data_IF_528040729636
#
_entry.id   IF_528040729636
#
_cell.length_a   1.000
_cell.length_b   1.000
_cell.length_c   1.000
_cell.angle_alpha   90.00
_cell.angle_beta   90.00
_cell.angle_gamma   90.00
#
_symmetry.space_group_name_H-M   'P 1'
#
loop_
_entity.id
_entity.type
_entity.pdbx_description
1 polymer ?
#
# COMPACT_ATOMS: atom_id res chain seq x y z
N UNK A 1 7.40 10.77 -4.92
CA UNK A 1 8.00 9.05 -4.45
C UNK A 1 9.21 9.53 -3.58
N UNK A 2 10.07 10.25 -4.32
CA UNK A 2 11.24 10.99 -3.52
C UNK A 2 11.19 11.03 -2.18
N UNK A 3 10.20 12.07 -1.86
CA UNK A 3 10.12 11.87 -0.13
C UNK A 3 9.70 11.04 0.71
N UNK A 4 8.76 9.93 0.13
CA UNK A 4 7.95 8.77 0.55
C UNK A 4 9.40 7.56 0.82
N UNK A 5 10.36 7.51 -0.28
CA UNK A 5 11.52 6.95 -0.11
C UNK A 5 12.25 7.43 1.26
N UNK A 6 12.79 8.61 1.47
CA UNK A 6 13.50 9.65 2.41
C UNK A 6 12.60 8.76 4.18
N UNK A 7 10.85 8.98 3.75
CA UNK A 7 10.53 8.50 4.65
C UNK A 7 10.71 6.93 5.42
N UNK A 8 10.27 6.33 4.29
CA UNK A 8 10.68 4.75 4.30
C UNK A 8 12.35 4.69 5.20
N UNK A 9 13.19 5.37 4.72
CA UNK A 9 14.89 4.86 4.82
C UNK A 9 14.55 5.57 6.37
N UNK A 10 13.87 6.30 6.60
CA UNK A 10 13.93 6.54 8.07
C UNK A 10 12.96 6.06 9.06
N UNK A 11 11.87 5.53 8.79
CA UNK A 11 11.15 4.75 9.73
C UNK A 11 11.24 3.28 9.50
N UNK A 12 11.88 2.79 8.40
CA UNK A 12 12.27 1.11 8.18
C UNK A 12 13.48 1.27 7.53
N UNK A 13 14.63 1.52 8.38
CA UNK A 13 15.92 1.43 7.86
C UNK A 13 16.53 0.26 7.37
N UNK A 14 15.98 -1.06 7.62
CA UNK A 14 16.42 -2.25 7.20
C UNK A 14 15.87 -2.49 5.98
N UNK A 15 14.56 -2.02 5.29
CA UNK A 15 13.60 -2.38 4.43
C UNK A 15 13.68 -2.11 3.17
N UNK A 16 13.75 -2.70 2.21
CA UNK A 16 13.70 -2.41 0.62
C UNK A 16 12.67 -1.74 -0.23
N UNK A 17 12.46 -0.56 -0.46
CA UNK A 17 11.46 -0.41 -1.27
C UNK A 17 12.04 -0.59 -2.91
N UNK A 18 10.61 -1.49 -3.25
CA UNK A 18 10.39 -1.89 -4.52
C UNK A 18 9.75 -0.97 -5.12
N UNK A 19 9.72 -0.12 -6.32
CA UNK A 19 9.29 0.82 -7.08
C UNK A 19 8.97 0.26 -8.54
N UNK A 20 7.77 -0.03 -8.88
CA UNK A 20 7.66 -0.39 -10.70
C UNK A 20 7.58 1.06 -11.28
N UNK A 21 8.53 1.17 -12.46
CA UNK A 21 8.79 2.42 -12.89
C UNK A 21 8.15 1.74 -14.58
N UNK A 22 7.40 2.73 -14.69
CA UNK A 22 6.25 2.96 -16.14
C UNK A 22 6.97 3.88 -16.71
N UNK A 23 6.53 3.93 -17.94
CA UNK A 23 7.33 4.89 -19.51
C UNK A 23 6.95 6.25 -18.91
N UNK A 24 7.23 7.38 -19.46
CA UNK A 24 7.27 8.48 -19.09
C UNK A 24 7.78 9.31 -18.01
N UNK A 25 8.16 8.53 -16.86
CA UNK A 25 9.14 8.59 -15.29
C UNK A 25 10.47 9.81 -16.09
N UNK A 26 10.73 10.83 -15.50
CA UNK A 26 11.57 11.58 -16.09
C UNK A 26 13.28 10.70 -15.64
N UNK A 27 13.43 11.15 -16.28
CA UNK A 27 15.29 10.25 -16.34
C UNK A 27 16.27 10.70 -14.82
N UNK A 28 15.72 12.12 -14.47
CA UNK A 28 16.86 12.45 -13.56
C UNK A 28 15.91 12.61 -12.79
N UNK A 29 14.43 11.84 -12.37
CA UNK A 29 14.15 10.90 -11.06
C UNK A 29 13.92 9.36 -10.85
N UNK A 30 14.50 8.75 -11.90
CA UNK A 30 14.61 7.38 -12.15
C UNK A 30 16.60 7.27 -11.72
N UNK A 31 17.19 8.57 -11.80
CA UNK A 31 18.41 8.47 -11.46
C UNK A 31 18.53 9.02 -9.77
N UNK A 32 17.86 9.80 -9.53
CA UNK A 32 17.43 10.67 -7.81
C UNK A 32 17.20 8.58 -7.12
N UNK A 33 16.25 8.36 -7.58
CA UNK A 33 15.71 7.15 -7.08
C UNK A 33 16.51 6.41 -7.24
N UNK A 34 17.64 5.89 -7.70
CA UNK A 34 18.98 4.69 -7.76
C UNK A 34 20.05 4.85 -7.23
N UNK A 35 20.11 6.18 -6.41
CA UNK A 35 21.39 6.64 -6.02
C UNK A 35 20.71 6.12 -4.40
N UNK A 36 19.40 6.03 -3.69
CA UNK A 36 18.74 6.26 -2.93
C UNK A 36 18.93 4.44 -2.20
N UNK A 37 19.69 4.22 -0.99
CA UNK A 37 20.07 3.37 0.04
C UNK A 37 18.19 2.49 -0.25
N UNK A 38 18.52 1.48 -0.37
CA UNK A 38 17.55 -0.08 -0.40
C UNK A 38 16.32 0.32 -1.64
N UNK A 39 16.73 0.76 -2.37
CA UNK A 39 16.09 0.98 -3.19
C UNK A 39 15.84 0.20 -4.28
N UNK A 40 14.90 -0.18 -5.16
CA UNK A 40 14.86 -1.27 -6.35
C UNK A 40 14.05 -1.08 -7.20
N UNK A 41 14.58 -0.55 -8.43
CA UNK A 41 13.88 -0.20 -9.51
C UNK A 41 13.67 -1.03 -10.43
N UNK A 42 12.36 -1.30 -10.76
CA UNK A 42 11.78 -2.58 -11.83
C UNK A 42 11.31 -2.12 -12.43
N UNK A 43 10.99 -1.89 -14.19
CA UNK A 43 10.43 -1.44 -15.19
C UNK A 43 8.91 -1.96 -14.99
N UNK A 44 8.22 -2.08 -15.98
CA UNK A 44 7.20 -2.34 -15.86
C UNK A 44 6.66 -2.35 -17.62
N UNK A 45 6.00 -3.90 -18.00
CA UNK A 45 6.07 -4.18 -19.47
C UNK A 45 5.14 -4.02 -20.10
N UNK A 46 4.03 -3.36 -19.25
CA UNK A 46 2.39 -2.44 -19.82
C UNK A 46 2.33 -1.33 -19.19
N UNK A 47 1.22 -0.59 -19.69
CA UNK A 47 1.02 1.04 -20.19
C UNK A 47 -0.28 1.16 -19.01
N UNK A 48 -0.77 2.22 -19.13
CA UNK A 48 -1.78 2.43 -18.21
C UNK A 48 -1.80 2.13 -16.76
N UNK A 49 -3.06 2.26 -16.66
CA UNK A 49 -3.92 2.15 -14.87
C UNK A 49 -3.26 0.15 -14.17
N UNK A 50 -3.38 -0.45 -15.89
CA UNK A 50 -2.39 -1.81 -15.22
C UNK A 50 -1.58 -1.75 -14.17
N UNK A 51 -0.82 -0.55 -14.74
CA UNK A 51 0.10 -0.43 -13.63
C UNK A 51 0.41 -0.22 -12.51
N UNK A 52 -0.48 0.04 -12.06
CA UNK A 52 -1.26 0.25 -10.41
C UNK A 52 -0.82 -1.13 -10.05
N UNK A 53 -1.36 -2.13 -10.40
CA UNK A 53 -1.20 -3.86 -10.17
C UNK A 53 0.53 -3.89 -9.41
N UNK A 54 1.24 -3.60 -10.14
CA UNK A 54 2.89 -4.49 -10.62
C UNK A 54 3.32 -4.09 -9.34
N UNK A 55 2.80 -2.82 -8.31
CA UNK A 55 3.44 -3.25 -6.96
C UNK A 55 2.80 -3.86 -5.84
N UNK A 56 2.04 -4.90 -6.07
CA UNK A 56 1.59 -5.95 -5.65
C UNK A 56 2.86 -7.85 -5.91
N UNK A 57 3.78 -7.07 -7.35
CA UNK A 57 3.94 -8.73 -7.38
C UNK A 57 5.08 -8.75 -6.59
N UNK A 58 5.98 -7.61 -5.77
CA UNK A 58 7.19 -8.30 -5.00
C UNK A 58 6.92 -8.85 -4.34
N UNK A 59 6.37 -9.83 -4.08
CA UNK A 59 5.88 -10.80 -2.89
C UNK A 59 6.17 -11.57 -3.66
N UNK A 60 6.65 -12.22 -4.95
CA UNK A 60 6.78 -12.95 -5.95
C UNK A 60 8.05 -13.41 -5.57
N UNK A 61 8.95 -12.36 -5.62
CA UNK A 61 10.78 -12.12 -5.40
C UNK A 61 11.31 -13.18 -4.17
N UNK A 62 11.93 -14.28 -4.15
CA UNK A 62 12.72 -15.13 -3.33
C UNK A 62 13.56 -14.61 -2.36
N UNK A 63 13.79 -13.70 -2.39
CA UNK A 63 13.94 -12.61 -1.24
C UNK A 63 13.02 -11.67 -0.35
N UNK A 64 12.16 -11.97 -0.24
CA UNK A 64 11.37 -10.76 -0.08
C UNK A 64 10.21 -11.59 0.91
N UNK A 65 10.28 -11.81 2.15
CA UNK A 65 9.65 -12.28 3.17
C UNK A 65 8.15 -11.56 3.91
N UNK A 66 8.49 -10.45 3.63
CA UNK A 66 7.08 -9.41 3.85
C UNK A 66 7.07 -8.35 3.45
N UNK A 67 6.02 -8.12 2.47
CA UNK A 67 5.65 -7.02 1.60
C UNK A 67 4.37 -5.87 2.21
N UNK A 68 4.64 -4.78 2.36
CA UNK A 68 3.73 -3.31 2.55
C UNK A 68 3.53 -2.82 1.26
N UNK A 69 2.31 -2.33 0.99
CA UNK A 69 2.03 -2.10 -0.17
C UNK A 69 1.56 -0.41 0.44
N UNK A 70 2.46 0.95 -0.46
CA UNK A 70 2.11 2.11 -0.31
C UNK A 70 1.76 2.82 -1.53
N UNK A 71 0.64 3.82 -1.79
CA UNK A 71 0.87 4.47 -2.77
C UNK A 71 1.94 5.59 -3.10
N UNK A 72 2.52 5.87 -3.83
CA UNK A 72 3.76 6.92 -4.05
C UNK A 72 3.90 8.03 -3.79
N UNK A 73 2.68 8.37 -3.41
CA UNK A 73 1.89 9.77 -3.40
C UNK A 73 1.51 10.10 -2.16
N UNK A 74 0.99 9.15 -1.22
CA UNK A 74 0.88 8.67 0.10
C UNK A 74 1.83 9.53 0.84
N UNK A 75 2.19 9.21 2.37
CA UNK A 75 3.58 9.87 3.39
C UNK A 75 3.42 8.64 4.56
N UNK A 76 4.61 8.12 4.21
CA UNK A 76 5.15 7.03 5.30
C UNK A 76 4.67 8.07 6.69
N UNK A 77 4.27 7.45 7.45
CA UNK A 77 4.29 8.23 9.55
C UNK A 77 4.58 7.42 10.64
N UNK A 78 4.95 7.61 11.35
CA UNK A 78 5.10 6.80 12.83
C UNK A 78 3.62 6.08 13.25
N UNK A 79 2.48 6.47 12.86
CA UNK A 79 1.00 5.70 13.12
C UNK A 79 1.26 4.51 12.05
N UNK A 80 2.12 4.47 10.34
CA UNK A 80 1.55 3.77 9.40
C UNK A 80 2.82 2.64 10.23
N UNK A 81 4.62 2.93 10.48
CA UNK A 81 5.00 2.32 11.39
C UNK A 81 4.85 1.12 12.14
N UNK A 82 3.74 1.75 13.36
CA UNK A 82 3.38 1.27 14.48
C UNK A 82 2.19 -0.21 14.22
N UNK A 83 1.35 0.48 12.72
CA UNK A 83 0.72 -0.82 12.27
C UNK A 83 1.77 -1.69 11.51
N UNK A 84 2.79 -1.30 11.08
CA UNK A 84 3.74 -2.92 10.33
C UNK A 84 4.14 -3.38 11.11
N UNK A 85 4.53 -2.45 12.15
CA UNK A 85 5.16 -3.64 13.31
C UNK A 85 4.40 -4.19 14.40
N UNK A 86 3.22 -3.92 14.54
CA UNK A 86 1.97 -5.07 14.84
C UNK A 86 1.79 -6.15 14.09
N UNK A 87 2.07 -5.86 12.52
CA UNK A 87 1.96 -7.11 11.99
C UNK A 87 3.09 -8.07 11.53
N UNK A 88 4.14 -7.69 12.06
CA UNK A 88 5.02 -7.77 11.50
C UNK A 88 5.07 -9.07 12.49
N UNK A 89 5.54 -8.26 13.84
CA UNK A 89 5.46 -9.37 14.94
C UNK A 89 4.04 -10.48 15.53
N UNK A 90 3.14 -10.00 14.78
CA UNK A 90 2.21 -10.93 15.04
C UNK A 90 2.31 -12.55 14.35
N UNK A 91 1.37 -13.61 14.38
CA UNK A 91 1.03 -14.56 14.03
C UNK A 91 0.41 -14.16 12.65
N UNK A 92 -0.26 -13.48 12.19
CA UNK A 92 -0.95 -12.77 10.94
C UNK A 92 -0.35 -12.92 9.92
N UNK A 93 -1.03 -13.18 8.90
CA UNK A 93 -0.64 -13.47 7.48
C UNK A 93 -0.80 -12.28 6.19
N UNK A 94 -1.71 -11.70 6.56
CA UNK A 94 -1.80 -11.14 5.72
C UNK A 94 -2.50 -9.64 6.77
N UNK A 95 -2.06 -8.24 6.09
CA UNK A 95 -3.11 -6.98 7.08
C UNK A 95 -3.50 -5.82 6.04
N UNK A 96 -4.36 -5.42 6.83
CA UNK A 96 -5.94 -4.73 6.14
C UNK A 96 -5.67 -3.08 6.77
N UNK A 97 -4.96 -2.05 6.34
CA UNK A 97 -5.86 -0.57 6.86
C UNK A 97 -6.32 -0.25 5.82
N UNK A 98 -7.44 0.79 7.15
CA UNK A 98 -8.43 1.69 6.52
C UNK A 98 -8.21 2.39 7.77
N UNK A 99 -7.99 3.96 7.74
CA UNK A 99 -7.51 5.00 8.82
C UNK A 99 -8.20 6.23 8.08
N UNK A 100 -9.23 6.19 7.56
CA UNK A 100 -10.40 7.63 7.01
C UNK A 100 -11.66 6.76 6.67
N UNK A 101 -12.51 7.54 6.85
CA UNK A 101 -14.09 7.41 6.78
C UNK A 101 -14.27 7.20 4.83
N UNK A 102 -13.91 7.24 3.72
CA UNK A 102 -13.45 7.44 3.01
C UNK A 102 -12.94 5.80 2.13
N UNK A 103 -11.76 5.15 3.07
CA UNK A 103 -11.40 4.04 2.86
C UNK A 103 -12.69 2.77 2.59
N UNK A 104 -13.70 3.24 2.05
CA UNK A 104 -14.24 2.17 1.91
C UNK A 104 -14.32 0.69 1.64
N UNK A 105 -13.71 0.39 0.81
CA UNK A 105 -13.12 -0.98 -0.38
C UNK A 105 -12.56 -1.91 1.12
N UNK A 106 -13.13 -2.90 0.65
CA UNK A 106 -12.46 -4.20 1.88
C UNK A 106 -10.97 -4.26 2.08
N UNK A 107 -10.55 -3.90 0.55
CA UNK A 107 -9.00 -3.94 1.12
C UNK A 107 -8.31 -2.46 -0.25
N UNK A 108 -7.79 -1.36 0.54
CA UNK A 108 -7.57 -0.10 -0.55
C UNK A 108 -6.43 -0.89 -0.98
N UNK A 109 -5.81 -0.29 -2.41
CA UNK A 109 -4.79 -0.70 -3.15
C UNK A 109 -3.45 -0.62 -2.29
N UNK A 110 -3.64 0.58 -1.59
CA UNK A 110 -2.11 1.50 -1.42
C UNK A 110 -1.95 0.89 -0.15
N UNK A 111 -2.81 0.11 0.68
CA UNK A 111 -2.73 -0.28 2.37
C UNK A 111 -2.90 -1.35 2.43
N UNK A 112 -2.03 -2.42 2.10
CA UNK A 112 -1.80 -3.39 3.02
C UNK A 112 -0.83 -4.47 2.79
N UNK A 113 -0.29 -5.69 3.40
CA UNK A 113 0.68 -6.02 4.00
C UNK A 113 0.18 -7.88 3.35
N UNK A 114 1.21 -8.52 3.39
CA UNK A 114 1.07 -9.84 3.27
C UNK A 114 3.06 -10.63 3.53
N UNK A 115 3.06 -12.17 4.25
CA UNK A 115 3.92 -12.41 4.60
C UNK A 115 3.78 -13.23 3.21
N UNK A 116 5.33 -13.73 3.48
CA UNK A 116 5.68 -14.99 2.47
C UNK A 116 5.25 -16.33 2.76
N UNK A 117 4.68 -17.12 2.04
CA UNK A 117 3.98 -18.73 2.55
C UNK A 117 2.34 -18.46 2.96
N UNK A 118 2.07 -17.22 2.71
CA UNK A 118 0.02 -17.18 2.27
C UNK A 118 -0.04 -17.72 1.25
N UNK A 119 0.21 -17.30 0.36
CA UNK A 119 0.43 -17.46 -0.91
C UNK A 119 1.01 -18.80 -1.74
N UNK A 120 0.53 -19.66 -1.69
CA UNK A 120 0.89 -21.37 -2.65
C UNK A 120 1.18 -20.67 -4.09
N UNK A 121 1.40 -19.61 -4.75
CA UNK A 121 1.67 -19.74 -5.96
C UNK A 121 1.98 -18.35 -5.81
N UNK A 122 2.29 -17.80 -7.18
CA UNK A 122 2.79 -16.62 -8.15
C UNK A 122 1.43 -15.88 -7.88
N UNK A 123 1.88 -14.58 -7.54
CA UNK A 123 0.87 -13.75 -7.43
C UNK A 123 0.15 -12.46 -8.60
N UNK A 124 1.39 -12.49 -9.30
CA UNK A 124 1.69 -12.00 -10.84
C UNK A 124 0.72 -12.64 -11.81
N UNK A 125 1.13 -14.33 -11.86
CA UNK A 125 0.45 -15.41 -12.69
C UNK A 125 -1.04 -15.16 -12.01
N UNK A 126 -1.39 -15.09 -10.76
CA UNK A 126 -2.17 -14.95 -10.49
C UNK A 126 -3.78 -14.29 -10.54
N UNK A 127 -2.88 -13.05 -10.47
CA UNK A 127 -3.67 -11.61 -11.55
C UNK A 127 -4.20 -11.21 -12.86
N UNK A 128 -2.53 -12.17 -13.48
CA UNK A 128 -2.86 -12.33 -14.90
C UNK A 128 -4.43 -13.34 -15.65
N UNK A 129 -4.15 -14.88 -14.57
CA UNK A 129 -5.51 -15.41 -14.81
C UNK A 129 -6.95 -14.85 -14.19
N UNK A 130 -6.54 -14.18 -13.40
CA UNK A 130 -8.02 -13.18 -12.79
C UNK A 130 -8.63 -12.39 -14.32
N UNK A 131 -7.38 -11.39 -15.04
CA UNK A 131 -7.69 -10.63 -15.83
C UNK A 131 -8.73 -11.12 -16.46
N UNK A 132 -8.55 -12.60 -16.94
CA UNK A 132 -9.28 -13.01 -18.21
C UNK A 132 -10.26 -13.18 -18.09
N UNK A 133 -10.83 -13.41 -16.87
CA UNK A 133 -12.48 -14.03 -16.96
C UNK A 133 -13.20 -12.45 -16.11
N UNK A 134 -12.43 -11.28 -15.76
CA UNK A 134 -13.15 -10.40 -14.99
C UNK A 134 -12.85 -9.14 -16.27
N UNK A 135 -13.99 -8.60 -16.71
CA UNK A 135 -14.14 -7.37 -17.15
C UNK A 135 -13.56 -6.35 -16.36
N UNK A 136 -12.85 -6.06 -15.85
CA UNK A 136 -12.66 -5.08 -14.65
C UNK A 136 -12.44 -3.40 -15.79
N UNK A 137 -13.62 -2.16 -14.84
CA UNK A 137 -12.84 -1.14 -15.60
C UNK A 137 -11.95 -0.65 -15.36
N UNK A 138 -11.20 0.09 -15.98
CA UNK A 138 -10.04 0.21 -16.23
C UNK A 138 -8.97 0.96 -14.74
N UNK A 139 -10.47 1.49 -14.25
CA UNK A 139 -9.77 2.36 -13.17
C UNK A 139 -9.59 2.03 -11.94
N UNK A 140 -10.59 0.67 -11.42
CA UNK A 140 -10.50 -0.09 -10.19
C UNK A 140 -10.09 -1.23 -10.16
N UNK A 141 -9.25 -1.83 -10.91
CA UNK A 141 -8.99 -3.14 -11.78
C UNK A 141 -7.91 -3.92 -10.45
N UNK A 142 -6.93 -2.94 -9.88
CA UNK A 142 -6.17 -3.59 -8.32
C UNK A 142 -6.73 -3.50 -7.52
N UNK A 143 -7.71 -2.73 -7.15
CA UNK A 143 -8.85 -3.11 -5.84
C UNK A 143 -9.98 -3.99 -6.13
N UNK A 144 -10.55 -3.94 -7.19
CA UNK A 144 -11.49 -5.38 -7.68
C UNK A 144 -10.75 -6.74 -7.49
N UNK A 145 -9.41 -7.01 -8.02
CA UNK A 145 -8.97 -7.81 -7.59
C UNK A 145 -8.63 -8.25 -5.83
N UNK A 146 -8.38 -7.46 -5.07
CA UNK A 146 -7.82 -7.61 -3.88
C UNK A 146 -9.15 -7.82 -2.94
N UNK A 147 -10.41 -7.68 -3.43
CA UNK A 147 -11.50 -7.74 -3.46
C UNK A 147 -12.33 -8.87 -3.87
N UNK A 148 -11.79 -9.40 -4.82
CA UNK A 148 -12.25 -10.76 -5.17
C UNK A 148 -11.57 -11.68 -4.99
N UNK A 149 -10.47 -11.51 -5.02
CA UNK A 149 -9.39 -12.58 -5.08
C UNK A 149 -8.57 -13.02 -3.51
N UNK A 150 -8.76 -12.12 -2.84
CA UNK A 150 -8.01 -11.97 -1.08
C UNK A 150 -9.10 -11.99 -0.05
N UNK A 151 -9.67 -11.04 0.04
CA UNK A 151 -10.73 -10.27 1.08
C UNK A 151 -11.71 -11.83 1.13
N UNK A 152 -12.05 -12.73 0.56
CA UNK A 152 -12.88 -13.74 0.36
C UNK A 152 -12.12 -15.03 1.76
N UNK A 153 -10.82 -15.03 1.33
CA UNK A 153 -10.36 -16.05 2.14
C UNK A 153 -9.31 -15.75 3.57
N UNK A 154 -8.76 -14.33 3.12
CA UNK A 154 -7.64 -13.79 3.67
C UNK A 154 -8.21 -13.51 5.93
N UNK A 155 -9.51 -13.71 5.67
CA UNK A 155 -10.19 -12.96 6.92
C UNK A 155 -9.27 -13.62 8.12
N UNK A 156 -9.88 -15.08 8.48
CA UNK A 156 -9.10 -15.59 9.36
C UNK A 156 -7.71 -15.00 9.23
N UNK A 157 -6.84 -15.17 8.79
CA UNK A 157 -5.12 -14.85 8.84
C UNK A 157 -4.82 -13.43 8.72
N UNK A 158 -6.04 -12.36 8.89
CA UNK A 158 -5.75 -11.05 8.83
C UNK A 158 -5.76 -10.41 9.80
N UNK A 159 -4.48 -9.46 10.03
CA UNK A 159 -4.51 -8.37 11.03
C UNK A 159 -5.52 -6.88 10.19
N UNK A 160 -6.78 -6.26 11.06
CA UNK A 160 -7.05 -5.28 10.56
C UNK A 160 -7.10 -4.16 11.25
N UNK A 161 -6.40 -2.81 11.17
CA UNK A 161 -6.61 -2.03 11.67
C UNK A 161 -7.26 -1.33 11.08
N UNK A 162 -8.32 -0.24 11.62
CA UNK A 162 -9.82 0.13 11.11
C UNK A 162 -10.61 1.01 12.41
N UNK A 163 -10.77 1.74 12.27
CA UNK A 163 -11.42 2.69 13.29
C UNK A 163 -12.82 2.98 12.71
N UNK A 164 -13.40 2.94 11.19
CA UNK A 164 -14.40 3.79 11.11
C UNK A 164 -15.59 2.92 9.92
N UNK A 165 -14.82 1.76 9.16
CA UNK A 165 -15.56 1.13 8.45
C UNK A 165 -16.29 0.06 9.15
N UNK A 166 -17.39 -1.08 9.06
CA UNK A 166 -18.30 -1.64 9.91
C UNK A 166 -18.86 -2.73 9.28
N UNK A 167 -16.90 -3.27 7.92
CA UNK A 167 -17.70 -4.07 6.92
C UNK A 167 -16.86 -5.88 7.44
N UNK A 168 -15.88 -5.39 8.71
CA UNK A 168 -15.97 -6.91 9.81
C UNK A 168 -16.29 -6.39 11.03
N UNK A 169 -16.73 -7.44 12.13
CA UNK A 169 -17.05 -7.49 13.18
C UNK A 169 -16.09 -6.68 13.97
N UNK A 170 -16.12 -5.76 15.24
CA UNK A 170 -15.41 -5.08 15.60
C UNK A 170 -14.31 -5.38 16.62
N UNK A 171 -14.10 -6.43 16.85
CA UNK A 171 -13.54 -7.69 18.14
C UNK A 171 -12.49 -7.91 16.69
N UNK A 172 -12.53 -8.32 15.82
CA UNK A 172 -11.42 -8.78 14.66
C UNK A 172 -10.98 -7.34 14.56
N UNK A 173 -10.76 -5.98 14.99
CA UNK A 173 -10.37 -4.94 14.77
C UNK A 173 -8.73 -4.51 15.54
N UNK A 174 -7.88 -4.36 15.42
CA UNK A 174 -6.88 -3.67 15.85
C UNK A 174 -6.84 -2.16 16.06
N UNK A 175 -7.17 -2.05 17.40
CA UNK A 175 -6.35 -0.67 17.65
C UNK A 175 -5.29 0.00 17.21
N UNK A 176 -5.28 1.76 16.49
CA UNK A 176 -4.46 2.09 16.30
C UNK A 176 -3.40 2.38 17.36
N UNK A 177 -2.30 2.11 17.70
CA UNK A 177 -1.54 2.49 18.81
C UNK A 177 -0.88 4.13 18.72
N UNK A 178 -1.03 4.62 17.98
CA UNK A 178 -0.45 5.87 17.31
C UNK A 178 -1.42 6.97 17.02
N UNK A 179 -2.26 7.83 17.94
CA UNK A 179 -3.27 8.65 17.43
C UNK A 179 -3.23 8.97 16.44
N UNK A 180 -4.38 9.39 15.68
CA UNK A 180 -4.37 11.04 15.01
C UNK A 180 -3.65 11.94 15.37
N UNK A 181 -3.37 12.81 14.52
CA UNK A 181 -2.91 14.01 14.87
C UNK A 181 -3.97 15.13 15.42
N UNK A 182 -3.95 15.83 16.11
CA UNK A 182 -5.54 16.85 16.47
C UNK A 182 -6.46 17.60 15.19
N UNK A 183 -5.45 17.44 14.36
CA UNK A 183 -6.29 18.18 12.66
C UNK A 183 -6.42 16.94 11.47
N UNK A 184 -5.83 15.65 12.66
CA UNK A 184 -6.36 14.58 11.70
C UNK A 184 -6.16 14.55 10.12
N UNK A 185 -4.94 15.20 9.93
CA UNK A 185 -4.33 15.29 8.32
C UNK A 185 -3.53 14.69 7.72
N UNK A 186 -3.16 13.66 8.85
CA UNK A 186 -1.59 12.80 8.34
C UNK A 186 -1.88 11.27 8.97
N UNK A 187 -3.30 10.80 8.31
CA UNK A 187 -3.74 9.44 8.28
C UNK A 187 -3.11 8.68 7.27
N UNK A 188 -2.76 7.53 7.48
CA UNK A 188 -1.92 6.80 6.32
C UNK A 188 -3.28 6.69 4.98
N UNK A 189 -2.28 6.83 4.16
CA UNK A 189 -2.64 6.76 3.04
C UNK A 189 -3.51 7.99 2.32
N UNK A 190 -3.13 9.27 3.43
CA UNK A 190 -3.27 10.92 2.74
C UNK A 190 -2.34 10.61 1.74
N UNK A 191 -2.69 11.11 0.96
CA UNK A 191 -2.65 11.55 -0.46
C UNK A 191 -1.80 13.18 -0.52
N UNK A 192 -0.93 13.59 -0.90
CA UNK A 192 0.02 15.13 -0.75
C UNK A 192 -0.13 15.42 -1.87
N UNK A 193 -0.31 16.50 -2.58
CA UNK A 193 0.31 17.20 -3.67
C UNK A 193 1.27 18.60 -2.97
N UNK A 194 1.61 19.30 -4.27
CA UNK A 194 2.28 20.25 -4.20
C UNK A 194 1.79 21.96 -5.01
N UNK A 195 1.83 23.14 -3.95
CA UNK A 195 1.16 24.17 -4.46
C UNK A 195 2.37 25.07 -5.82
N UNK A 196 1.74 26.03 -5.86
CA UNK A 196 2.68 26.54 -6.98
C UNK A 196 3.87 27.22 -6.79
N UNK A 197 4.44 27.32 -5.17
CA UNK A 197 5.44 27.66 -4.66
C UNK A 197 6.44 26.20 -4.05
N UNK A 198 5.33 25.40 -4.67
CA UNK A 198 6.69 23.60 -4.01
C UNK A 198 5.88 23.18 -2.86
N UNK A 199 5.18 24.20 -1.73
CA UNK A 199 4.87 23.32 -0.84
C UNK A 199 4.14 22.16 -0.85
N UNK A 200 4.58 21.59 0.21
CA UNK A 200 3.25 20.45 0.11
C UNK A 200 2.43 20.60 0.83
N UNK A 201 1.16 19.98 0.34
CA UNK A 201 -0.15 19.94 1.32
C UNK A 201 -0.94 18.99 0.98
N UNK A 202 -1.64 18.41 2.26
CA UNK A 202 -2.58 17.18 2.27
C UNK A 202 -4.09 17.46 1.49
N UNK A 203 -4.24 16.38 0.23
CA UNK A 203 -5.56 16.89 -0.97
C UNK A 203 -6.62 16.75 -0.01
N UNK A 204 -6.73 15.45 0.64
CA UNK A 204 -8.24 15.30 1.59
C UNK A 204 -7.52 15.60 2.51
N UNK A 205 -8.88 16.88 3.11
CA UNK A 205 -8.92 17.07 4.50
C UNK A 205 -9.55 16.39 5.14
N UNK A 206 -9.34 15.82 6.53
CA UNK A 206 -10.96 14.88 6.91
C UNK A 206 -11.85 15.76 7.16
N UNK A 207 -13.18 15.01 7.10
CA UNK A 207 -14.51 16.03 7.09
C UNK A 207 -14.34 16.12 8.29
N UNK A 208 -14.88 17.55 8.34
CA UNK A 208 -15.56 17.59 9.86
C UNK A 208 -16.95 16.95 9.63
N UNK A 209 -17.07 15.75 10.52
CA UNK A 209 -18.51 15.58 11.06
C UNK A 209 -19.37 16.46 11.34
#
# INVERSE_FOLDING_TARGET
MIKNVELIQTHFPDWFTYIWVGDGVPEDIIFTLHEKKNVKLLPTNENGLINMSYRFFSIDFPDVEVMCVRDADSRVTERDKACVEDFVNSDKLFHILRDHPNHSHPIMGGMWGIKKGYLNRNLQKSFNDWRQTHSATEFWNDMDFLKSFFYPFCLPETMIHDEYQTLEPREWRTPFRVPLDEKKQHFIGQVYEFDENGNEYPKYPYAKG
#
